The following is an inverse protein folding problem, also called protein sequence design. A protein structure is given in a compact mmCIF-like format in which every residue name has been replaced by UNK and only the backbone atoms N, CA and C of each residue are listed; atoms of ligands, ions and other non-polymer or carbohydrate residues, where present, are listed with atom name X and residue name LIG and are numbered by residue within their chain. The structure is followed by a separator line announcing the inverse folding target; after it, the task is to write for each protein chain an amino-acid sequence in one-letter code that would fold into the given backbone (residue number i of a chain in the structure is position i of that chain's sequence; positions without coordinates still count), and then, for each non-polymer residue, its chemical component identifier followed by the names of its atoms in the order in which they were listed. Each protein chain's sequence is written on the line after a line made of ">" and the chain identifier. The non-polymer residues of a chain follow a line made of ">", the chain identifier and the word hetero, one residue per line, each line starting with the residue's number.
data_IF_244998450089
#
_entry.id   IF_244998450089
#
_cell.length_a   1.000
_cell.length_b   1.000
_cell.length_c   1.000
_cell.angle_alpha   90.00
_cell.angle_beta   90.00
_cell.angle_gamma   90.00
#
_symmetry.space_group_name_H-M   'P 1'
#
loop_
_entity.id
_entity.type
_entity.pdbx_description
1 polymer ?
#
# COMPACT_ATOMS: atom_id res chain seq x y z
N UNK A 1 -14.82 -7.61 4.59
CA UNK A 1 -13.73 -7.19 5.42
C UNK A 1 -14.38 -5.96 5.48
N UNK A 2 -14.09 -5.04 5.85
CA UNK A 2 -14.71 -3.19 5.93
C UNK A 2 -13.29 -2.60 6.56
N UNK A 3 -12.76 -1.83 5.71
CA UNK A 3 -11.78 -1.03 6.06
C UNK A 3 -11.81 0.70 5.96
N UNK A 4 -11.70 1.07 6.87
CA UNK A 4 -11.80 2.50 7.29
C UNK A 4 -10.64 3.67 7.02
N UNK A 5 -10.77 4.41 6.53
CA UNK A 5 -10.09 5.66 5.79
C UNK A 5 -10.83 6.97 6.05
N UNK A 6 -10.04 7.35 7.26
CA UNK A 6 -10.03 9.17 6.99
C UNK A 6 -9.56 9.92 6.17
N UNK A 7 -10.01 10.76 5.89
CA UNK A 7 -9.71 12.03 4.88
C UNK A 7 -10.28 12.89 4.68
N UNK A 8 -9.49 14.53 4.43
CA UNK A 8 -9.98 15.53 4.37
C UNK A 8 -10.85 15.90 3.28
N UNK A 9 -10.61 15.39 1.77
CA UNK A 9 -11.73 15.42 1.10
C UNK A 9 -12.10 13.67 0.28
N UNK A 10 -13.18 13.29 -0.16
CA UNK A 10 -13.72 12.01 -0.56
C UNK A 10 -13.51 12.07 -2.34
N UNK A 11 -12.69 12.22 -2.87
CA UNK A 11 -12.80 12.35 -4.39
C UNK A 11 -13.09 10.76 -4.99
N UNK A 12 -14.15 11.07 -6.36
CA UNK A 12 -14.44 9.57 -6.60
C UNK A 12 -13.33 9.18 -7.25
N UNK A 13 -12.58 9.73 -7.82
CA UNK A 13 -11.20 9.24 -9.11
C UNK A 13 -10.20 8.54 -7.82
N UNK A 14 -10.36 8.39 -6.52
CA UNK A 14 -9.36 7.91 -5.79
C UNK A 14 -9.94 6.35 -5.80
N UNK A 15 -11.04 5.89 -5.87
CA UNK A 15 -11.46 4.86 -5.77
C UNK A 15 -10.94 3.43 -6.88
N UNK A 16 -10.44 3.63 -8.14
CA UNK A 16 -9.44 2.89 -9.02
C UNK A 16 -8.30 2.62 -8.11
N UNK A 17 -7.75 3.43 -7.50
CA UNK A 17 -6.38 3.35 -6.76
C UNK A 17 -6.24 2.23 -5.74
N UNK A 18 -7.36 2.06 -5.58
CA UNK A 18 -7.82 0.95 -4.01
C UNK A 18 -7.40 -0.43 -4.77
N UNK A 19 -8.14 -0.38 -6.06
CA UNK A 19 -8.42 -1.62 -6.55
C UNK A 19 -7.02 -2.60 -6.69
N UNK A 20 -5.91 -1.82 -7.39
CA UNK A 20 -4.40 -2.38 -7.11
C UNK A 20 -3.76 -1.96 -5.95
N UNK A 21 -4.38 -1.59 -5.04
CA UNK A 21 -3.85 -1.38 -4.12
C UNK A 21 -3.07 -2.25 -3.02
N UNK A 22 -2.13 -2.64 -2.73
CA UNK A 22 -1.46 -3.98 -1.85
C UNK A 22 -1.94 -4.27 -0.36
N UNK A 23 -2.77 -3.46 0.10
CA UNK A 23 -3.56 -3.70 1.50
C UNK A 23 -4.91 -4.59 1.22
N UNK A 24 -5.57 -3.84 -0.12
CA UNK A 24 -7.07 -4.25 -0.58
C UNK A 24 -6.93 -5.38 -1.37
N UNK A 25 -5.74 -6.01 -2.11
CA UNK A 25 -4.86 -7.34 -2.51
C UNK A 25 -4.62 -8.20 -1.37
N UNK A 26 -4.08 -8.11 -0.55
CA UNK A 26 -3.95 -9.03 0.73
C UNK A 26 -5.49 -9.15 1.59
N UNK A 27 -5.92 -8.07 2.01
CA UNK A 27 -7.39 -8.61 2.40
C UNK A 27 -8.46 -9.28 1.80
N UNK A 28 -8.38 -9.29 0.28
CA UNK A 28 -8.97 -10.12 -0.68
C UNK A 28 -8.41 -11.92 -0.94
N UNK A 29 -7.25 -12.01 -0.43
CA UNK A 29 -6.51 -13.49 -0.28
C UNK A 29 -6.83 -13.70 1.22
N UNK A 30 -6.58 -13.11 2.08
CA UNK A 30 -6.99 -13.58 3.19
C UNK A 30 -8.35 -14.13 3.48
N UNK A 31 -9.08 -12.69 3.31
CA UNK A 31 -10.78 -13.33 2.76
C UNK A 31 -11.07 -14.54 2.17
N UNK A 32 -10.39 -14.68 0.89
CA UNK A 32 -10.53 -15.70 0.38
C UNK A 32 -10.10 -17.09 1.06
N UNK A 33 -8.81 -17.03 2.12
CA UNK A 33 -8.08 -18.11 2.29
C UNK A 33 -8.66 -18.19 3.64
N UNK A 34 -9.57 -17.69 4.45
CA UNK A 34 -9.89 -17.48 5.85
C UNK A 34 -11.79 -18.11 5.49
N UNK A 35 -12.58 -17.81 4.59
CA UNK A 35 -13.61 -17.72 4.43
C UNK A 35 -14.87 -18.55 3.29
N UNK A 36 -13.16 -18.59 2.21
CA UNK A 36 -13.87 -19.21 1.03
C UNK A 36 -14.70 -18.70 0.14
N UNK A 37 -15.80 -19.36 -0.20
CA UNK A 37 -16.75 -19.48 -0.95
C UNK A 37 -18.01 -18.08 -0.64
N UNK A 38 -17.85 -17.96 1.09
CA UNK A 38 -18.46 -17.67 2.06
C UNK A 38 -18.26 -15.70 2.23
N UNK A 39 -17.14 -15.66 1.50
CA UNK A 39 -15.91 -13.85 1.67
C UNK A 39 -16.89 -13.52 0.89
N UNK A 40 -17.41 -12.27 0.92
CA UNK A 40 -18.45 -11.37 -0.09
C UNK A 40 -17.52 -10.50 -0.73
N UNK A 41 -15.84 -10.08 0.00
CA UNK A 41 -15.51 -8.76 -0.53
C UNK A 41 -14.72 -7.89 0.55
N UNK A 42 -14.64 -6.87 -0.07
CA UNK A 42 -13.89 -5.91 0.83
C UNK A 42 -14.49 -4.54 0.70
N UNK A 43 -15.18 -4.04 1.47
CA UNK A 43 -15.87 -2.58 1.38
C UNK A 43 -14.90 -1.64 2.00
N UNK A 44 -14.38 -0.69 1.29
CA UNK A 44 -13.81 0.45 1.83
C UNK A 44 -14.76 1.58 2.53
N UNK A 45 -14.76 2.25 3.64
CA UNK A 45 -15.89 3.06 4.07
C UNK A 45 -14.40 4.23 4.52
N UNK A 46 -14.92 5.43 3.60
CA UNK A 46 -14.10 6.49 3.81
C UNK A 46 -14.87 7.49 4.44
N UNK A 47 -14.51 8.07 5.58
CA UNK A 47 -15.11 9.09 6.66
C UNK A 47 -14.10 10.50 6.05
N UNK A 48 -14.71 11.26 6.13
CA UNK A 48 -14.52 12.58 6.15
C UNK A 48 -14.96 13.62 7.18
N UNK A 49 -13.12 13.88 7.73
CA UNK A 49 -12.93 14.59 8.81
C UNK A 49 -13.01 15.84 8.99
N UNK A 50 -13.78 16.35 8.37
CA UNK A 50 -13.57 18.26 7.96
C UNK A 50 -15.30 18.34 8.53
N UNK A 51 -15.48 20.19 8.35
CA UNK A 51 -16.58 20.61 9.23
C UNK A 51 -18.13 20.40 8.98
N UNK A 52 -17.89 19.58 7.86
CA UNK A 52 -19.38 18.64 7.19
C UNK A 52 -18.81 17.02 7.14
N UNK A 53 -19.12 16.22 8.16
CA UNK A 53 -18.96 14.94 7.96
C UNK A 53 -19.63 14.43 6.76
N UNK A 54 -18.97 13.59 6.09
CA UNK A 54 -19.76 12.56 4.74
C UNK A 54 -18.91 11.32 4.88
N UNK A 55 -19.82 10.60 4.57
CA UNK A 55 -19.21 9.08 4.37
C UNK A 55 -19.75 8.47 3.03
N UNK A 56 -18.56 7.48 2.76
CA UNK A 56 -18.88 7.09 1.01
C UNK A 56 -18.24 5.63 1.55
N UNK A 57 -19.29 4.85 1.50
CA UNK A 57 -19.08 3.06 1.48
C UNK A 57 -18.93 2.44 0.21
N UNK A 58 -18.29 1.70 -0.28
CA UNK A 58 -17.71 1.40 -1.46
C UNK A 58 -17.04 0.02 -1.88
N UNK A 59 -18.23 -0.68 -2.34
CA UNK A 59 -16.94 -2.10 -2.73
C UNK A 59 -15.87 -2.03 -3.93
N UNK A 60 -14.62 -2.69 -3.37
CA UNK A 60 -13.38 -2.73 -4.27
C UNK A 60 -13.57 -3.78 -4.58
N UNK A 61 -13.46 -4.00 -6.03
CA UNK A 61 -13.93 -4.64 -7.13
C UNK A 61 -12.32 -5.20 -7.09
N UNK A 62 -12.36 -6.72 -7.18
CA UNK A 62 -11.64 -7.50 -7.21
C UNK A 62 -10.95 -7.57 -8.40
N UNK A 63 -9.11 -7.85 -8.64
CA UNK A 63 -8.57 -7.70 -9.21
C UNK A 63 -7.52 -8.99 -9.32
N UNK A 64 -8.39 -9.68 -10.15
CA UNK A 64 -7.95 -11.65 -10.46
C UNK A 64 -6.34 -11.30 -11.15
N UNK A 65 -5.96 -10.96 -11.93
CA UNK A 65 -4.42 -11.01 -11.76
C UNK A 65 -3.51 -10.28 -11.07
N UNK A 66 -3.93 -8.95 -10.33
CA UNK A 66 -3.25 -8.92 -9.48
C UNK A 66 -3.13 -9.77 -8.13
N UNK A 67 -4.34 -10.60 -7.90
CA UNK A 67 -4.23 -11.46 -6.98
C UNK A 67 -3.47 -12.78 -6.88
N UNK A 68 -3.48 -12.93 -8.23
CA UNK A 68 -2.04 -13.87 -8.84
C UNK A 68 -0.79 -13.65 -8.70
N UNK A 69 -0.44 -12.30 -8.89
CA UNK A 69 0.76 -12.62 -8.82
C UNK A 69 1.65 -11.54 -7.66
N UNK A 70 0.23 -11.23 -6.24
CA UNK A 70 0.82 -10.58 -5.88
C UNK A 70 1.38 -11.60 -4.49
N UNK A 71 0.97 -13.16 -4.28
CA UNK A 71 2.14 -14.01 -3.72
C UNK A 71 3.73 -13.78 -4.16
N UNK A 72 3.99 -14.37 -5.27
CA UNK A 72 5.00 -14.22 -6.10
C UNK A 72 5.64 -12.79 -5.30
N UNK A 73 5.21 -11.89 -5.74
CA UNK A 73 5.56 -10.04 -5.44
C UNK A 73 6.53 -9.75 -4.01
N UNK A 74 5.16 -10.51 -3.45
CA UNK A 74 5.77 -10.25 -1.83
C UNK A 74 6.89 -11.57 -1.40
N UNK A 75 6.94 -12.80 -2.19
CA UNK A 75 8.01 -13.74 -1.92
C UNK A 75 9.52 -13.50 -2.11
N UNK A 76 9.27 -12.42 -3.50
CA UNK A 76 10.30 -11.95 -4.23
C UNK A 76 11.00 -10.43 -3.56
N UNK A 77 10.25 -10.04 -2.83
CA UNK A 77 10.51 -8.97 -2.05
C UNK A 77 11.42 -9.06 -0.55
N UNK A 78 10.79 -10.51 0.12
CA UNK A 78 11.09 -11.14 0.97
C UNK A 78 12.91 -11.75 0.89
N UNK A 79 12.74 -11.93 -0.34
CA UNK A 79 14.31 -12.86 -1.06
C UNK A 79 15.25 -11.28 -0.91
N UNK A 80 14.60 -10.75 -1.60
CA UNK A 80 15.51 -9.66 -1.88
C UNK A 80 15.79 -8.35 -0.41
N UNK A 81 15.28 -8.20 0.52
CA UNK A 81 15.35 -8.18 1.67
C UNK A 81 16.27 -8.80 2.35
N UNK A 82 16.52 -10.38 2.59
CA UNK A 82 17.29 -11.18 3.10
C UNK A 82 18.54 -10.83 2.11
N UNK A 83 18.57 -10.81 0.68
CA UNK A 83 19.85 -10.71 0.18
C UNK A 83 21.18 -9.45 0.77
N UNK A 84 20.03 -8.57 1.74
CA UNK A 84 20.89 -6.71 1.85
C UNK A 84 20.69 -7.08 3.35
N UNK A 85 19.97 -7.97 4.23
CA UNK A 85 20.04 -8.33 5.43
C UNK A 85 21.41 -8.95 6.09
N UNK A 86 21.79 -7.95 7.00
CA UNK A 86 23.51 -8.24 7.71
C UNK A 86 24.58 -7.30 6.86
N UNK A 87 24.04 -6.50 5.91
CA UNK A 87 24.98 -5.81 5.41
C UNK A 87 24.80 -4.64 6.03
N UNK A 88 25.89 -3.35 5.53
CA UNK A 88 25.70 -2.06 6.25
C UNK A 88 24.69 -1.15 5.22
N UNK A 89 24.34 -0.10 6.12
CA UNK A 89 23.03 0.15 5.57
C UNK A 89 23.53 1.20 3.91
N UNK A 90 24.63 1.39 3.99
CA UNK A 90 25.08 1.83 2.99
C UNK A 90 25.53 1.65 1.38
N UNK A 91 25.22 0.51 2.21
CA UNK A 91 25.66 -1.43 0.65
C UNK A 91 24.22 -1.38 0.25
N UNK A 92 22.81 -0.82 1.05
CA UNK A 92 21.59 -0.97 0.22
C UNK A 92 21.35 -0.03 -0.94
N UNK A 93 20.53 -0.80 -1.89
CA UNK A 93 19.99 -0.23 -2.87
C UNK A 93 19.04 1.28 -2.62
N UNK A 94 19.47 2.33 -2.95
CA UNK A 94 18.49 3.16 -3.07
C UNK A 94 17.80 3.53 -3.97
N UNK A 95 16.19 3.82 -3.42
CA UNK A 95 15.37 3.67 -4.55
C UNK A 95 15.36 5.25 -4.57
N UNK A 96 15.42 5.78 -5.69
CA UNK A 96 16.18 7.06 -6.45
C UNK A 96 14.71 7.51 -7.01
N UNK A 97 13.88 7.62 -6.42
CA UNK A 97 12.48 8.38 -6.85
C UNK A 97 11.68 9.61 -5.99
N UNK A 98 11.25 10.52 -7.23
CA UNK A 98 10.98 11.50 -6.24
C UNK A 98 9.70 11.39 -5.20
N UNK A 99 9.41 10.30 -5.46
CA UNK A 99 7.91 10.20 -4.58
C UNK A 99 8.16 9.09 -3.53
N UNK A 100 9.53 9.02 -3.42
CA UNK A 100 9.87 7.69 -1.89
C UNK A 100 10.87 9.40 -1.54
N UNK A 101 11.54 9.97 -2.19
CA UNK A 101 12.87 11.22 -1.66
C UNK A 101 11.92 12.14 -1.09
N UNK A 102 10.73 12.76 -1.76
CA UNK A 102 9.82 13.82 -1.38
C UNK A 102 8.42 13.31 -1.40
N UNK A 103 8.03 12.26 -0.06
CA UNK A 103 6.80 11.92 -0.04
C UNK A 103 5.76 12.98 0.61
N UNK A 104 4.32 12.03 0.46
CA UNK A 104 3.29 13.50 0.85
C UNK A 104 4.03 14.02 2.86
N UNK A 105 4.53 13.29 3.20
CA UNK A 105 5.38 13.73 4.35
C UNK A 105 6.38 14.60 4.70
N UNK A 106 7.03 15.17 3.66
CA UNK A 106 8.02 15.64 3.15
C UNK A 106 9.40 15.30 2.88
N UNK A 107 10.47 15.36 3.35
CA UNK A 107 11.59 14.58 2.87
C UNK A 107 11.97 13.58 3.52
N UNK A 108 12.65 12.42 2.70
CA UNK A 108 12.94 11.34 3.00
C UNK A 108 13.92 11.41 4.15
N UNK A 109 14.13 10.83 5.88
CA UNK A 109 15.29 11.38 6.74
C UNK A 109 16.77 11.00 6.31
N UNK A 110 16.75 9.61 5.27
CA UNK A 110 17.81 9.26 4.62
C UNK A 110 18.07 9.98 3.49
N UNK A 111 17.76 11.21 3.09
CA UNK A 111 17.84 12.13 2.07
C UNK A 111 19.33 12.30 1.47
N UNK A 112 19.61 12.97 2.66
CA UNK A 112 21.09 13.69 3.01
C UNK A 112 22.26 12.43 2.55
N UNK A 113 22.29 11.44 3.48
CA UNK A 113 22.70 10.34 2.95
C UNK A 113 22.89 9.61 1.60
N UNK A 114 21.81 9.71 0.83
CA UNK A 114 21.75 9.49 -0.11
C UNK A 114 22.45 10.07 -0.92
N UNK A 115 22.28 11.56 -0.85
CA UNK A 115 22.76 12.57 -1.80
C UNK A 115 24.43 12.74 -1.76
N UNK A 116 24.94 13.06 -0.31
CA UNK A 116 26.16 12.91 -0.05
C UNK A 116 26.96 12.03 0.08
N UNK A 117 26.34 10.88 0.76
CA UNK A 117 27.27 9.57 1.10
C UNK A 117 27.56 10.08 2.61
N UNK A 118 27.38 9.44 3.80
CA UNK A 118 27.62 9.41 4.85
C UNK A 118 28.94 10.24 5.40
N UNK A 119 29.01 10.91 5.29
CA UNK A 119 30.38 12.04 5.94
C UNK A 119 29.85 12.87 7.08
#
# INVERSE_FOLDING_TARGET
>A
IVDHKTAYRIVSKTLRQYTLDGQFIGYQMFGHAKYGERFAGVILNRIKASPKYDFDRRPIEPAPAALKDFVPSLVEAERRVETWQGKEPREWPMTLTNQVCYGKYGQCDAYNLCRFGGE
#
